data_IF_191707165373
#
_entry.id   IF_191707165373
#
_cell.length_a   1.000
_cell.length_b   1.000
_cell.length_c   1.000
_cell.angle_alpha   90.00
_cell.angle_beta   90.00
_cell.angle_gamma   90.00
#
_symmetry.space_group_name_H-M   'P 1'
#
loop_
_entity.id
_entity.type
_entity.pdbx_description
1 polymer ?
#
# COMPACT_ATOMS: atom_id res chain seq x y z
N UNK A 1 97.75 -9.80 -47.19
CA UNK A 1 96.98 -10.50 -47.13
C UNK A 1 95.91 -9.93 -47.23
N UNK A 2 94.52 -9.86 -47.93
CA UNK A 2 92.87 -10.05 -47.68
C UNK A 2 92.41 -8.61 -47.23
N UNK A 3 92.06 -7.39 -48.37
CA UNK A 3 90.23 -7.76 -48.55
C UNK A 3 89.13 -7.39 -47.43
N UNK A 4 88.73 -6.70 -47.66
CA UNK A 4 87.04 -6.48 -47.40
C UNK A 4 86.53 -5.26 -45.90
N UNK A 5 85.90 -5.28 -45.55
CA UNK A 5 84.21 -4.83 -46.05
C UNK A 5 83.46 -3.52 -45.70
N UNK A 6 83.05 -3.12 -46.41
CA UNK A 6 81.86 -1.95 -45.72
C UNK A 6 80.68 -2.22 -44.94
N UNK A 7 80.51 -1.17 -44.07
CA UNK A 7 78.54 -0.95 -43.77
C UNK A 7 78.42 -0.10 -42.54
N UNK A 8 77.61 1.11 -43.19
CA UNK A 8 76.48 1.71 -42.23
C UNK A 8 76.78 2.11 -40.75
N UNK A 9 76.55 3.30 -40.68
CA UNK A 9 75.70 3.51 -39.04
C UNK A 9 74.43 4.60 -39.69
N UNK A 10 72.93 4.07 -40.36
CA UNK A 10 71.98 4.13 -40.57
C UNK A 10 70.52 3.74 -39.66
N UNK A 11 70.17 4.50 -38.87
CA UNK A 11 68.44 4.14 -38.90
C UNK A 11 67.91 3.32 -37.92
N UNK A 12 66.77 3.61 -37.38
CA UNK A 12 65.81 3.17 -36.51
C UNK A 12 66.21 3.12 -35.15
N UNK A 13 65.43 4.73 -34.86
CA UNK A 13 64.86 4.61 -33.23
C UNK A 13 63.57 3.62 -33.05
N UNK A 14 64.38 2.67 -31.69
CA UNK A 14 63.18 1.25 -31.51
C UNK A 14 61.56 1.63 -31.68
N UNK A 15 61.16 1.04 -32.94
CA UNK A 15 59.56 1.22 -32.39
C UNK A 15 58.98 -0.37 -31.75
N UNK A 16 58.92 -0.07 -30.39
CA UNK A 16 58.07 -0.97 -29.31
C UNK A 16 56.44 -0.71 -29.29
N UNK A 17 55.89 -1.27 -30.44
CA UNK A 17 54.83 -1.72 -30.68
C UNK A 17 54.37 -3.25 -30.14
N UNK A 18 54.26 -3.18 -29.11
CA UNK A 18 53.44 -4.02 -28.08
C UNK A 18 52.05 -4.01 -28.58
N UNK A 19 51.55 -4.60 -29.31
CA UNK A 19 49.90 -4.78 -28.96
C UNK A 19 49.44 -5.09 -28.12
N UNK A 20 48.77 -3.70 -27.05
CA UNK A 20 48.00 -4.00 -26.36
C UNK A 20 46.50 -4.43 -27.22
N UNK A 21 46.43 -6.35 -26.77
CA UNK A 21 45.32 -6.48 -26.77
C UNK A 21 44.72 -6.21 -25.29
N UNK A 22 44.32 -4.93 -25.14
CA UNK A 22 43.25 -4.89 -24.24
C UNK A 22 42.09 -4.40 -25.49
N UNK A 23 41.20 -5.29 -24.76
CA UNK A 23 39.84 -5.07 -25.71
C UNK A 23 39.20 -3.98 -24.83
N UNK A 24 40.02 -3.10 -25.17
CA UNK A 24 38.87 -1.96 -24.59
C UNK A 24 37.69 -1.72 -25.26
N UNK A 25 36.70 -1.92 -24.96
CA UNK A 25 35.59 -1.61 -24.72
C UNK A 25 34.98 -0.49 -25.93
N UNK A 26 35.02 -0.18 -26.45
CA UNK A 26 34.86 1.23 -27.33
C UNK A 26 33.19 1.83 -26.42
N UNK A 27 33.45 3.19 -26.34
CA UNK A 27 32.47 3.65 -25.35
C UNK A 27 30.98 3.79 -26.14
N UNK A 28 31.13 3.48 -27.39
CA UNK A 28 30.01 3.02 -28.60
C UNK A 28 29.37 1.96 -27.86
N UNK A 29 30.19 0.48 -27.82
CA UNK A 29 29.65 -0.76 -27.04
C UNK A 29 29.48 -0.48 -25.72
N UNK A 30 30.00 0.29 -24.77
CA UNK A 30 28.82 0.57 -23.25
C UNK A 30 28.00 1.09 -23.64
N UNK A 31 27.81 2.19 -24.60
CA UNK A 31 26.68 2.48 -25.04
C UNK A 31 25.38 2.07 -25.35
N UNK A 32 25.91 0.91 -26.41
CA UNK A 32 25.04 -0.18 -26.92
C UNK A 32 24.34 -1.23 -25.32
N UNK A 33 25.40 -1.46 -24.76
CA UNK A 33 25.02 -2.35 -23.56
C UNK A 33 24.75 -2.02 -22.56
N UNK A 34 24.67 -0.52 -22.39
CA UNK A 34 23.58 -0.12 -21.14
C UNK A 34 22.31 -0.28 -22.03
N UNK A 35 22.10 0.66 -23.09
CA UNK A 35 20.93 0.68 -23.93
C UNK A 35 19.96 -0.62 -23.94
N UNK A 36 21.14 -2.08 -23.98
CA UNK A 36 20.21 -3.18 -24.12
C UNK A 36 19.64 -4.02 -22.79
N UNK A 37 20.38 -2.99 -21.50
CA UNK A 37 19.87 -3.58 -20.07
C UNK A 37 18.94 -2.32 -20.03
N UNK A 38 18.96 -1.12 -20.33
CA UNK A 38 17.66 -0.13 -20.13
C UNK A 38 16.57 -0.76 -20.80
N UNK A 39 16.41 -1.77 -22.14
CA UNK A 39 15.52 -1.89 -22.56
C UNK A 39 14.95 -3.60 -22.09
N UNK A 40 15.54 -4.34 -21.45
CA UNK A 40 15.17 -5.42 -20.78
C UNK A 40 14.42 -5.30 -19.57
N UNK A 41 15.19 -3.90 -18.71
CA UNK A 41 14.25 -3.47 -17.64
C UNK A 41 13.09 -2.55 -18.07
N UNK A 42 13.05 -1.80 -19.21
CA UNK A 42 11.73 -1.59 -19.42
C UNK A 42 10.82 -2.23 -19.37
N UNK A 43 10.80 -3.91 -20.51
CA UNK A 43 10.11 -4.84 -20.70
C UNK A 43 9.72 -5.47 -19.41
N UNK A 44 10.66 -5.45 -18.13
CA UNK A 44 10.47 -6.09 -17.00
C UNK A 44 9.24 -5.44 -16.20
N UNK A 45 9.34 -3.67 -16.34
CA UNK A 45 8.15 -2.94 -15.65
C UNK A 45 7.25 -3.28 -16.44
N UNK A 46 7.32 -3.40 -17.87
CA UNK A 46 5.69 -3.74 -18.43
C UNK A 46 4.70 -4.55 -18.41
N UNK A 47 5.48 -5.91 -17.96
CA UNK A 47 5.18 -7.05 -17.36
C UNK A 47 4.70 -7.01 -15.98
N UNK A 48 5.32 -6.02 -14.92
CA UNK A 48 5.17 -5.91 -13.94
C UNK A 48 3.83 -5.30 -13.54
N UNK A 49 3.75 -4.41 -14.98
CA UNK A 49 2.43 -3.41 -14.63
C UNK A 49 1.26 -4.08 -15.23
N UNK A 50 1.52 -4.76 -16.01
CA UNK A 50 0.07 -5.46 -16.89
C UNK A 50 0.29 -6.66 -15.57
N UNK A 51 0.82 -7.36 -14.57
CA UNK A 51 0.56 -8.28 -13.54
C UNK A 51 -0.46 -7.34 -12.51
N UNK A 52 -0.01 -6.31 -12.07
CA UNK A 52 -0.33 -5.25 -11.61
C UNK A 52 -2.24 -5.23 -12.10
N UNK A 53 -2.09 -5.05 -12.96
CA UNK A 53 -3.44 -4.71 -13.52
C UNK A 53 -4.47 -5.90 -13.32
N UNK A 54 -3.93 -7.07 -13.83
CA UNK A 54 -4.89 -7.87 -13.24
C UNK A 54 -4.90 -8.57 -12.25
N UNK A 55 -3.79 -8.15 -11.15
CA UNK A 55 -4.62 -8.42 -9.71
C UNK A 55 -5.73 -6.93 -9.60
N UNK A 56 -5.24 -5.97 -9.47
CA UNK A 56 -6.60 -4.52 -9.58
C UNK A 56 -7.91 -5.48 -10.12
N UNK A 57 -7.74 -6.51 -11.37
CA UNK A 57 -9.09 -6.61 -11.76
C UNK A 57 -9.31 -7.86 -10.52
N UNK A 58 -8.80 -8.74 -10.11
CA UNK A 58 -9.01 -9.88 -9.03
C UNK A 58 -9.79 -8.96 -7.99
N UNK A 59 -8.98 -8.05 -6.97
CA UNK A 59 -9.22 -7.78 -6.13
C UNK A 59 -10.58 -6.81 -6.40
N UNK A 60 -10.66 -6.03 -7.40
CA UNK A 60 -12.36 -5.61 -7.60
C UNK A 60 -13.64 -6.28 -7.37
N UNK A 61 -12.99 -8.00 -8.30
CA UNK A 61 -14.36 -8.91 -8.49
C UNK A 61 -14.41 -9.46 -6.56
N UNK A 62 -13.13 -9.78 -6.29
CA UNK A 62 -13.32 -10.49 -5.20
C UNK A 62 -14.12 -9.20 -3.88
N UNK A 63 -13.61 -7.66 -4.37
CA UNK A 63 -14.07 -6.80 -3.45
C UNK A 63 -16.14 -7.04 -3.67
N UNK A 64 -16.61 -7.43 -5.29
CA UNK A 64 -17.99 -7.44 -5.47
C UNK A 64 -18.26 -8.36 -5.16
N UNK A 65 -17.70 -9.72 -4.74
CA UNK A 65 -17.97 -11.09 -4.32
C UNK A 65 -18.23 -10.75 -2.74
N UNK A 66 -17.66 -9.98 -2.31
CA UNK A 66 -17.68 -9.67 -0.56
C UNK A 66 -18.85 -8.77 -0.19
N UNK A 67 -19.11 -7.98 -1.24
CA UNK A 67 -20.24 -6.83 -1.06
C UNK A 67 -21.21 -7.77 -1.37
N UNK A 68 -21.76 -8.72 -2.09
CA UNK A 68 -22.64 -9.61 -2.10
C UNK A 68 -23.35 -10.49 -0.88
N UNK A 69 -21.83 -11.62 -0.65
CA UNK A 69 -21.51 -12.11 0.90
C UNK A 69 -22.29 -10.84 1.79
N UNK A 70 -21.91 -9.75 1.64
CA UNK A 70 -21.98 -8.89 2.89
C UNK A 70 -23.86 -8.63 2.56
N UNK A 71 -24.51 -8.64 1.85
CA UNK A 71 -25.76 -8.45 1.31
C UNK A 71 -26.86 -9.75 1.93
N UNK A 72 -26.16 -11.12 1.91
CA UNK A 72 -26.72 -11.92 1.55
C UNK A 72 -27.32 -12.02 3.27
N UNK A 73 -25.41 -11.85 3.77
CA UNK A 73 -25.54 -11.82 5.28
C UNK A 73 -26.60 -11.04 6.07
N UNK A 74 -26.53 -9.85 5.82
CA UNK A 74 -27.78 -8.88 6.02
C UNK A 74 -29.29 -9.38 6.29
N UNK A 75 -29.37 -9.75 5.33
CA UNK A 75 -30.58 -10.71 4.61
C UNK A 75 -31.52 -11.53 5.76
N UNK A 76 -30.14 -12.71 6.05
CA UNK A 76 -30.04 -14.04 6.39
C UNK A 76 -29.99 -13.17 7.62
N UNK A 77 -29.63 -12.42 8.54
CA UNK A 77 -29.82 -11.83 10.16
C UNK A 77 -31.20 -11.43 9.97
N UNK A 78 -31.67 -10.31 9.22
CA UNK A 78 -33.43 -10.04 9.69
C UNK A 78 -33.92 -10.89 9.45
N UNK A 79 -33.79 -12.19 8.85
CA UNK A 79 -34.98 -13.62 8.78
C UNK A 79 -34.38 -14.21 9.93
N UNK A 80 -32.93 -14.06 10.58
CA UNK A 80 -32.58 -14.52 11.83
C UNK A 80 -33.32 -14.05 13.04
N UNK A 81 -33.58 -12.65 12.74
CA UNK A 81 -34.07 -12.03 14.07
C UNK A 81 -35.92 -12.18 14.06
N UNK A 82 -36.91 -12.28 12.63
CA UNK A 82 -37.93 -12.56 12.30
C UNK A 82 -37.87 -14.61 13.02
N UNK A 83 -37.12 -15.15 12.70
CA UNK A 83 -36.93 -16.64 13.10
C UNK A 83 -36.60 -16.63 14.86
N UNK A 84 -36.03 -15.55 15.61
CA UNK A 84 -35.83 -15.76 17.02
C UNK A 84 -36.90 -15.52 17.67
N UNK A 85 -37.94 -14.77 16.80
CA UNK A 85 -39.13 -13.88 17.36
C UNK A 85 -40.23 -14.85 17.40
N UNK A 86 -40.02 -15.89 16.36
CA UNK A 86 -40.97 -16.85 16.20
C UNK A 86 -41.07 -17.84 17.21
N UNK A 87 -39.28 -18.47 17.39
CA UNK A 87 -39.03 -19.19 18.34
C UNK A 87 -39.69 -18.94 19.50
N UNK A 88 -39.07 -17.54 19.79
CA UNK A 88 -39.56 -17.27 21.53
C UNK A 88 -41.28 -17.49 21.49
N UNK A 89 -41.57 -16.85 20.63
CA UNK A 89 -43.36 -17.21 20.86
C UNK A 89 -43.68 -18.64 20.93
N UNK A 90 -43.12 -19.59 20.06
CA UNK A 90 -43.27 -20.44 19.91
C UNK A 90 -43.35 -21.31 21.70
N UNK A 91 -41.45 -21.24 21.81
CA UNK A 91 -41.23 -21.86 23.12
C UNK A 91 -42.30 -21.34 24.47
N UNK A 92 -42.79 -20.18 24.26
CA UNK A 92 -44.13 -19.63 25.38
C UNK A 92 -44.87 -20.50 24.97
N UNK A 93 -45.44 -20.91 23.64
CA UNK A 93 -46.63 -21.75 23.34
C UNK A 93 -46.64 -22.90 24.08
N UNK A 94 -45.43 -23.02 23.95
CA UNK A 94 -45.21 -24.84 24.01
C UNK A 94 -45.11 -25.11 25.97
N UNK A 95 -44.52 -23.89 26.26
CA UNK A 95 -44.33 -23.80 27.84
C UNK A 95 -45.51 -23.93 28.54
N UNK A 96 -46.12 -22.67 28.24
CA UNK A 96 -47.82 -23.03 28.67
C UNK A 96 -48.70 -24.00 28.38
N UNK A 97 -48.66 -24.43 27.68
CA UNK A 97 -49.29 -25.92 27.31
C UNK A 97 -48.46 -27.13 28.17
N UNK A 98 -47.43 -26.99 28.36
CA UNK A 98 -46.85 -28.00 28.81
C UNK A 98 -47.08 -27.86 30.78
N UNK A 99 -47.37 -26.70 31.34
CA UNK A 99 -47.86 -26.34 32.29
C UNK A 99 -49.37 -26.83 32.58
N UNK A 100 -50.15 -26.54 31.58
CA UNK A 100 -51.97 -26.96 31.44
C UNK A 100 -51.87 -28.50 31.35
N UNK A 101 -51.08 -29.04 30.40
CA UNK A 101 -50.99 -30.71 30.72
C UNK A 101 -50.69 -30.97 31.88
N UNK A 102 -49.78 -30.70 32.50
CA UNK A 102 -48.91 -30.84 33.96
C UNK A 102 -50.34 -30.95 34.68
N UNK A 103 -50.68 -29.57 34.85
CA UNK A 103 -51.94 -29.48 35.92
C UNK A 103 -53.36 -29.91 35.25
N UNK A 104 -53.59 -30.38 34.13
CA UNK A 104 -54.67 -31.82 33.98
C UNK A 104 -54.06 -32.87 34.27
N UNK A 105 -53.08 -33.14 34.09
CA UNK A 105 -52.46 -34.85 34.86
C UNK A 105 -52.50 -34.77 36.24
N UNK A 106 -51.99 -33.87 36.92
CA UNK A 106 -51.85 -33.40 38.28
C UNK A 106 -53.83 -33.87 38.77
N UNK A 107 -54.23 -32.92 38.48
CA UNK A 107 -55.60 -33.14 38.50
C UNK A 107 -56.53 -34.65 38.51
N UNK A 108 -56.19 -35.20 37.78
CA UNK A 108 -56.26 -36.52 37.09
C UNK A 108 -55.36 -37.34 38.11
N UNK A 109 -54.09 -37.46 38.59
CA UNK A 109 -53.26 -38.36 39.66
C UNK A 109 -53.91 -37.64 41.03
N UNK A 110 -54.24 -36.43 41.26
CA UNK A 110 -54.58 -36.18 42.68
C UNK A 110 -55.96 -36.57 42.99
N UNK A 111 -56.91 -36.26 42.58
CA UNK A 111 -58.61 -36.51 42.65
C UNK A 111 -57.95 -38.03 42.86
N UNK A 112 -58.15 -38.50 44.09
CA UNK A 112 -57.91 -39.91 44.75
C UNK A 112 -59.55 -40.86 44.32
N UNK A 113 -60.35 -40.01 44.14
CA UNK A 113 -61.49 -41.02 43.14
C UNK A 113 -61.27 -41.64 41.94
N UNK A 114 -61.03 -42.53 41.72
CA UNK A 114 -60.78 -43.35 40.49
C UNK A 114 -62.10 -43.09 40.11
N UNK A 115 -62.70 -42.30 40.11
CA UNK A 115 -63.83 -42.55 39.01
C UNK A 115 -63.19 -42.58 37.57
N UNK A 116 -63.01 -43.97 37.03
CA UNK A 116 -62.72 -44.00 35.63
C UNK A 116 -63.37 -43.69 35.16
N UNK A 117 -63.14 -43.60 33.41
CA UNK A 117 -64.00 -42.58 32.48
C UNK A 117 -65.47 -43.63 32.74
N UNK A 118 -65.34 -45.83 32.89
CA UNK A 118 -66.33 -46.15 33.26
C UNK A 118 -67.25 -45.93 34.21
N UNK A 119 -66.50 -45.12 35.89
CA UNK A 119 -67.73 -44.78 36.69
C UNK A 119 -68.37 -43.49 36.26
N UNK A 120 -67.90 -43.11 35.54
CA UNK A 120 -68.68 -41.65 35.70
C UNK A 120 -69.98 -41.68 34.42
N UNK A 121 -69.27 -43.00 33.46
CA UNK A 121 -70.29 -43.34 32.77
C UNK A 121 -71.65 -44.10 33.27
N UNK A 122 -71.29 -45.00 34.27
CA UNK A 122 -71.97 -45.73 34.88
C UNK A 122 -72.72 -44.89 36.19
N UNK A 123 -71.96 -44.19 36.64
CA UNK A 123 -73.13 -42.96 37.46
C UNK A 123 -74.38 -41.88 36.64
N UNK A 124 -74.29 -42.34 35.31
CA UNK A 124 -75.28 -41.73 34.95
C UNK A 124 -76.49 -41.87 35.23
N UNK A 125 -77.72 -40.93 35.54
CA UNK A 125 -78.96 -40.90 35.75
C UNK A 125 -80.14 -41.23 34.70
N UNK A 126 -79.15 -41.48 33.52
CA UNK A 126 -80.28 -41.81 32.35
C UNK A 126 -79.77 -42.27 31.06
N UNK A 127 -80.17 -43.00 30.31
CA UNK A 127 -79.94 -43.19 28.95
C UNK A 127 -79.31 -41.71 28.19
N UNK A 128 -80.65 -40.74 28.24
CA UNK A 128 -79.50 -39.31 27.56
C UNK A 128 -78.73 -39.01 28.32
N UNK A 129 -78.43 -39.24 29.47
CA UNK A 129 -77.36 -38.39 30.51
C UNK A 129 -75.90 -39.28 30.24
N UNK A 130 -76.14 -40.17 29.88
CA UNK A 130 -75.00 -41.90 29.70
C UNK A 130 -74.32 -41.39 28.22
N UNK A 131 -74.97 -41.03 27.18
CA UNK A 131 -74.98 -40.61 26.17
C UNK A 131 -74.55 -39.37 25.72
N UNK A 132 -75.11 -38.24 26.49
CA UNK A 132 -74.30 -36.83 27.13
C UNK A 132 -72.86 -37.13 27.56
N UNK A 133 -72.82 -37.88 28.08
CA UNK A 133 -71.15 -38.17 28.79
C UNK A 133 -70.45 -38.84 28.18
N UNK A 134 -70.76 -39.92 27.68
CA UNK A 134 -70.05 -40.97 26.48
C UNK A 134 -69.80 -39.34 25.27
N UNK A 135 -70.53 -38.60 24.84
CA UNK A 135 -69.76 -37.63 23.86
C UNK A 135 -69.13 -36.75 24.72
N UNK A 136 -69.19 -35.81 25.54
CA UNK A 136 -68.60 -35.23 26.68
C UNK A 136 -66.68 -35.41 26.68
N UNK A 137 -67.17 -37.23 27.51
CA UNK A 137 -65.89 -37.74 27.19
C UNK A 137 -64.81 -37.84 26.07
N UNK A 138 -65.60 -38.49 24.70
CA UNK A 138 -64.81 -38.69 23.78
C UNK A 138 -64.33 -37.01 22.85
N UNK A 139 -65.17 -35.55 23.39
CA UNK A 139 -64.70 -34.57 23.10
C UNK A 139 -63.41 -34.52 23.88
N UNK A 140 -63.43 -34.54 25.12
CA UNK A 140 -62.35 -34.58 25.62
C UNK A 140 -60.88 -35.18 25.68
N UNK A 141 -61.25 -36.55 25.28
CA UNK A 141 -59.78 -37.29 24.79
C UNK A 141 -59.40 -36.99 23.86
N UNK A 142 -60.06 -36.22 22.48
CA UNK A 142 -60.11 -35.76 21.41
C UNK A 142 -59.08 -34.74 21.68
N UNK A 143 -59.94 -33.53 21.85
CA UNK A 143 -59.58 -32.31 22.58
C UNK A 143 -57.79 -32.49 23.23
N UNK A 144 -57.67 -33.86 23.78
CA UNK A 144 -56.41 -34.01 24.69
C UNK A 144 -55.34 -34.32 23.63
N UNK A 145 -56.08 -35.67 22.68
CA UNK A 145 -54.82 -35.97 22.02
C UNK A 145 -54.29 -34.97 21.21
N UNK A 146 -55.39 -33.90 20.38
CA UNK A 146 -54.94 -33.20 19.65
C UNK A 146 -54.14 -32.24 20.19
N UNK A 147 -53.93 -31.91 21.89
CA UNK A 147 -53.25 -30.95 22.14
C UNK A 147 -51.84 -31.30 22.29
N UNK A 148 -51.88 -32.80 22.31
CA UNK A 148 -50.44 -33.55 22.75
C UNK A 148 -49.72 -33.72 20.91
N UNK A 149 -50.46 -33.84 20.47
CA UNK A 149 -50.12 -33.59 18.77
C UNK A 149 -49.31 -32.62 18.52
N UNK A 150 -50.26 -31.86 18.65
CA UNK A 150 -49.82 -30.28 18.37
C UNK A 150 -48.54 -29.87 19.06
N UNK A 151 -48.40 -30.18 20.05
CA UNK A 151 -47.32 -30.09 20.93
C UNK A 151 -46.20 -31.05 20.84
N UNK A 152 -46.22 -31.85 20.15
CA UNK A 152 -44.93 -32.74 19.69
C UNK A 152 -44.74 -32.28 18.06
N UNK A 153 -45.53 -31.59 17.44
CA UNK A 153 -45.21 -31.05 16.46
C UNK A 153 -44.31 -29.81 16.64
N UNK A 154 -44.55 -28.59 17.29
CA UNK A 154 -44.29 -27.37 17.69
C UNK A 154 -42.64 -27.36 17.77
N UNK A 155 -42.94 -28.56 18.96
CA UNK A 155 -41.23 -28.73 19.38
C UNK A 155 -40.40 -29.76 18.75
N UNK A 156 -40.51 -30.19 17.34
CA UNK A 156 -40.14 -30.86 16.15
C UNK A 156 -39.75 -29.55 15.41
N UNK A 157 -40.97 -28.65 15.07
CA UNK A 157 -40.47 -27.65 14.26
C UNK A 157 -39.95 -26.79 14.82
N UNK A 158 -39.43 -26.70 16.32
CA UNK A 158 -38.39 -25.74 16.90
C UNK A 158 -37.22 -26.11 16.70
N UNK A 159 -36.88 -27.48 16.91
CA UNK A 159 -35.37 -28.23 16.72
C UNK A 159 -35.24 -27.90 15.48
N UNK A 160 -35.80 -28.45 14.81
CA UNK A 160 -35.52 -28.10 13.02
C UNK A 160 -35.29 -26.44 12.22
N UNK A 161 -36.25 -25.53 13.31
CA UNK A 161 -35.20 -24.53 12.86
C UNK A 161 -34.59 -23.89 13.16
N UNK A 162 -34.17 -24.28 14.76
CA UNK A 162 -32.59 -24.03 15.67
C UNK A 162 -31.99 -24.14 14.68
N UNK A 163 -31.51 -25.58 14.18
CA UNK A 163 -30.56 -26.55 13.48
C UNK A 163 -30.31 -25.93 12.33
N UNK A 164 -31.57 -25.56 11.02
CA UNK A 164 -31.11 -24.78 9.83
C UNK A 164 -30.41 -23.80 10.22
N UNK A 165 -30.64 -22.62 11.15
CA UNK A 165 -30.53 -21.51 11.37
C UNK A 165 -28.83 -21.42 11.68
N UNK A 166 -28.43 -22.54 12.95
CA UNK A 166 -27.16 -22.61 13.08
C UNK A 166 -25.94 -22.85 12.09
N UNK A 167 -26.93 -23.63 11.05
CA UNK A 167 -26.12 -24.12 9.65
C UNK A 167 -26.04 -23.30 8.50
N UNK A 168 -26.91 -22.35 8.28
CA UNK A 168 -26.74 -20.99 7.53
C UNK A 168 -25.63 -20.12 7.96
N UNK A 169 -26.00 -19.92 9.51
CA UNK A 169 -25.03 -19.00 10.19
C UNK A 169 -23.21 -19.51 10.18
N UNK A 170 -22.98 -20.71 10.36
CA UNK A 170 -21.71 -21.11 10.68
C UNK A 170 -21.32 -20.79 8.86
N UNK A 171 -22.05 -21.55 7.71
CA UNK A 171 -21.63 -21.50 6.50
C UNK A 171 -21.12 -20.53 5.67
N UNK A 172 -22.03 -18.95 6.37
CA UNK A 172 -22.05 -17.50 5.89
C UNK A 172 -20.77 -16.63 6.45
N UNK A 173 -20.61 -17.63 7.56
CA UNK A 173 -19.06 -17.19 8.51
C UNK A 173 -17.79 -17.43 7.69
N UNK A 174 -17.89 -18.93 7.42
CA UNK A 174 -16.93 -19.66 6.93
C UNK A 174 -16.64 -19.41 5.28
N UNK A 175 -17.57 -18.61 4.46
CA UNK A 175 -17.48 -17.95 3.09
C UNK A 175 -16.99 -16.26 3.51
N UNK A 176 -17.40 -15.69 3.92
CA UNK A 176 -16.69 -14.16 5.06
C UNK A 176 -15.04 -14.56 5.44
N UNK A 177 -14.74 -15.54 6.21
CA UNK A 177 -13.56 -15.66 6.62
C UNK A 177 -12.80 -16.25 4.98
N UNK A 178 -13.18 -17.00 4.28
CA UNK A 178 -12.30 -17.26 3.28
C UNK A 178 -12.07 -16.03 2.10
N UNK A 179 -13.35 -15.20 1.90
CA UNK A 179 -12.95 -13.83 1.21
C UNK A 179 -12.17 -12.83 2.20
N UNK A 180 -11.88 -13.03 2.89
CA UNK A 180 -10.85 -12.07 3.75
C UNK A 180 -10.24 -12.38 3.59
N UNK A 181 -9.40 -13.87 3.37
CA UNK A 181 -8.08 -14.69 3.53
C UNK A 181 -8.09 -13.81 2.58
N UNK A 182 -8.25 -14.36 1.51
CA UNK A 182 -8.16 -13.89 -0.63
C UNK A 182 -7.99 -12.78 -0.24
N UNK A 183 -8.87 -11.40 0.01
CA UNK A 183 -8.93 -10.18 -0.15
C UNK A 183 -7.16 -9.35 0.77
N UNK A 184 -6.91 -10.39 1.63
CA UNK A 184 -5.51 -10.10 2.30
C UNK A 184 -4.26 -10.25 1.56
N UNK A 185 -3.97 -11.47 1.26
CA UNK A 185 -3.34 -12.24 0.55
C UNK A 185 -2.90 -11.83 -1.07
N UNK A 186 -4.37 -10.97 -1.19
CA UNK A 186 -4.03 -10.35 -3.00
C UNK A 186 -3.69 -8.60 -2.50
N UNK A 187 -3.70 -8.21 -1.02
CA UNK A 187 -3.30 -6.97 -0.94
C UNK A 187 -1.87 -7.03 -0.89
N UNK A 188 -1.60 -8.30 0.23
CA UNK A 188 0.21 -8.56 0.48
C UNK A 188 0.46 -8.75 -1.09
N UNK A 189 0.12 -9.44 -1.96
CA UNK A 189 0.40 -9.55 -3.96
C UNK A 189 0.59 -8.32 -4.30
N UNK A 190 -0.26 -7.06 -4.14
CA UNK A 190 -0.40 -5.88 -5.17
C UNK A 190 0.77 -5.04 -4.34
N UNK A 191 0.94 -5.28 -2.83
CA UNK A 191 1.76 -4.18 -2.20
C UNK A 191 3.59 -4.40 -2.58
N UNK A 192 3.80 -5.98 -2.74
CA UNK A 192 4.71 -6.60 -2.86
C UNK A 192 5.46 -6.09 -4.41
N UNK A 193 4.06 -6.25 -5.26
CA UNK A 193 4.22 -6.15 -7.01
C UNK A 193 4.68 -4.33 -6.83
N UNK A 194 4.40 -3.08 -6.25
CA UNK A 194 4.21 -2.08 -5.82
C UNK A 194 5.75 -1.77 -5.61
N UNK A 195 6.20 -2.31 -4.73
CA UNK A 195 7.21 -2.52 -4.11
C UNK A 195 8.86 -2.64 -5.50
N UNK A 196 8.53 -3.57 -5.88
CA UNK A 196 9.21 -4.18 -7.37
C UNK A 196 9.36 -3.13 -8.16
N UNK A 197 7.79 -2.46 -8.84
CA UNK A 197 7.63 -1.96 -9.60
C UNK A 197 8.71 -0.20 -9.21
N UNK A 198 8.89 -0.14 -7.71
CA UNK A 198 9.56 0.93 -7.27
C UNK A 198 10.97 1.13 -7.63
N UNK A 199 11.62 -0.11 -7.31
CA UNK A 199 13.19 -0.69 -7.35
C UNK A 199 13.52 -0.43 -8.95
N UNK A 200 12.78 -1.44 -9.37
CA UNK A 200 12.72 -1.15 -10.75
C UNK A 200 12.98 0.12 -11.68
N UNK A 201 11.69 1.50 -11.32
CA UNK A 201 12.32 2.44 -11.37
C UNK A 201 13.39 3.29 -11.24
N UNK A 202 13.75 2.65 -9.66
CA UNK A 202 15.18 3.39 -9.11
C UNK A 202 16.11 2.68 -10.14
N UNK A 203 16.34 1.65 -10.33
CA UNK A 203 17.55 0.64 -10.98
C UNK A 203 17.31 1.15 -12.43
N UNK A 204 16.35 1.94 -13.31
CA UNK A 204 16.14 2.51 -14.23
C UNK A 204 16.71 3.79 -14.49
N UNK A 205 16.73 4.46 -13.78
CA UNK A 205 17.17 5.90 -12.71
C UNK A 205 18.67 5.96 -12.81
N UNK A 206 19.30 4.61 -12.04
CA UNK A 206 20.43 4.87 -11.89
C UNK A 206 21.00 4.49 -13.19
N UNK A 207 21.04 3.02 -14.08
CA UNK A 207 21.22 2.64 -15.47
C UNK A 207 20.99 3.71 -16.86
N UNK A 208 20.38 4.64 -16.43
CA UNK A 208 20.24 5.89 -17.31
C UNK A 208 21.29 7.16 -16.83
N UNK A 209 21.34 7.18 -15.74
CA UNK A 209 22.43 7.97 -15.50
C UNK A 209 23.46 7.74 -15.67
N UNK A 210 24.37 6.24 -15.61
CA UNK A 210 25.17 5.91 -16.05
C UNK A 210 25.30 5.75 -17.55
N UNK A 211 24.14 5.53 -18.50
CA UNK A 211 24.05 5.95 -19.92
C UNK A 211 24.90 7.47 -20.43
N UNK A 212 24.00 8.55 -19.60
CA UNK A 212 24.18 9.92 -19.82
C UNK A 212 25.86 9.84 -19.54
N UNK A 213 26.50 9.85 -18.27
CA UNK A 213 28.10 9.75 -18.11
C UNK A 213 28.88 9.17 -19.22
N UNK A 214 28.48 8.56 -19.96
CA UNK A 214 29.29 7.45 -21.34
C UNK A 214 29.01 8.66 -22.32
N UNK A 215 27.66 8.72 -22.46
CA UNK A 215 27.38 10.05 -23.78
C UNK A 215 27.97 11.26 -23.12
N UNK A 216 28.34 12.02 -22.25
CA UNK A 216 29.07 13.14 -22.17
C UNK A 216 30.71 12.42 -21.90
N UNK A 217 31.21 11.84 -21.68
CA UNK A 217 32.12 11.19 -21.79
C UNK A 217 32.52 10.76 -23.44
N UNK A 218 31.77 10.17 -24.54
CA UNK A 218 31.86 10.88 -25.68
C UNK A 218 31.98 11.87 -26.24
N UNK A 219 30.87 12.66 -26.10
CA UNK A 219 31.00 13.93 -26.35
C UNK A 219 32.44 14.69 -25.92
N UNK A 220 33.09 14.85 -24.88
CA UNK A 220 33.92 15.68 -24.07
C UNK A 220 35.43 14.77 -25.03
N UNK A 221 35.67 13.50 -25.18
CA UNK A 221 36.87 12.53 -26.35
C UNK A 221 36.26 13.37 -27.24
N UNK A 222 35.36 13.54 -28.26
CA UNK A 222 35.04 14.21 -29.66
C UNK A 222 35.40 15.37 -29.55
N UNK A 223 35.66 16.18 -28.71
CA UNK A 223 35.49 17.57 -28.57
C UNK A 223 37.57 18.00 -28.24
N UNK A 224 38.11 16.60 -27.57
CA UNK A 224 39.49 16.90 -27.35
C UNK A 224 39.97 16.41 -28.61
N UNK A 225 39.53 15.59 -29.39
CA UNK A 225 39.84 14.84 -30.44
C UNK A 225 39.79 16.11 -31.74
N UNK A 226 38.69 16.87 -31.81
CA UNK A 226 38.83 17.96 -32.77
C UNK A 226 39.24 19.43 -32.83
N UNK A 227 39.77 19.56 -31.46
CA UNK A 227 41.19 20.48 -30.43
C UNK A 227 42.12 20.35 -30.81
N UNK A 228 42.59 18.88 -30.50
CA UNK A 228 43.76 18.30 -31.25
C UNK A 228 44.22 18.13 -33.06
N UNK A 229 42.89 17.94 -33.02
CA UNK A 229 43.04 18.18 -34.81
C UNK A 229 43.31 19.84 -35.70
N UNK A 230 42.63 20.55 -34.66
CA UNK A 230 42.62 22.11 -35.23
C UNK A 230 43.91 22.80 -34.72
N UNK A 231 44.78 21.84 -33.41
CA UNK A 231 46.39 22.44 -33.36
C UNK A 231 47.09 21.90 -34.13
N UNK A 232 46.96 20.31 -34.70
CA UNK A 232 47.94 20.13 -35.34
C UNK A 232 47.82 20.20 -36.86
N UNK A 233 46.71 20.90 -37.46
CA UNK A 233 46.61 22.03 -38.46
C UNK A 233 47.14 22.95 -38.21
N UNK A 234 47.07 23.63 -37.39
CA UNK A 234 47.33 24.88 -37.20
C UNK A 234 49.22 25.03 -37.23
N UNK A 235 49.74 24.14 -36.37
CA UNK A 235 51.13 24.01 -36.48
C UNK A 235 51.79 23.37 -37.36
N UNK A 236 51.29 22.14 -38.36
CA UNK A 236 51.45 22.01 -39.84
C UNK A 236 51.42 23.19 -40.69
N UNK A 237 50.77 24.28 -40.08
CA UNK A 237 50.21 25.88 -40.96
C UNK A 237 51.25 26.22 -41.15
N UNK A 238 51.79 26.70 -39.40
CA UNK A 238 53.42 27.08 -38.67
C UNK A 238 54.53 26.73 -39.20
N UNK A 239 54.13 25.33 -39.85
CA UNK A 239 55.71 24.63 -39.95
C UNK A 239 55.73 25.11 -41.83
N UNK A 240 54.27 25.01 -42.31
CA UNK A 240 54.68 25.41 -43.93
C UNK A 240 55.07 26.90 -43.69
N UNK A 241 54.56 27.51 -43.37
CA UNK A 241 54.86 29.34 -43.56
C UNK A 241 56.15 29.08 -43.02
N UNK A 242 56.77 28.85 -42.02
CA UNK A 242 58.19 29.00 -41.32
C UNK A 242 59.13 28.24 -42.64
N UNK A 243 58.63 27.19 -43.09
CA UNK A 243 59.16 26.82 -44.02
C UNK A 243 59.25 27.45 -45.85
N UNK A 244 58.42 28.11 -46.18
CA UNK A 244 58.25 29.11 -47.14
C UNK A 244 59.04 30.22 -47.11
N UNK A 245 59.26 30.87 -46.05
CA UNK A 245 59.68 32.19 -45.58
C UNK A 245 61.11 31.87 -45.45
N UNK A 246 61.44 30.59 -45.06
CA UNK A 246 63.39 30.38 -45.34
C UNK A 246 63.05 30.16 -46.48
N UNK A 247 62.51 29.63 -47.60
CA UNK A 247 62.96 29.32 -48.79
C UNK A 247 63.09 30.44 -49.65
N UNK A 248 62.09 31.93 -48.93
CA UNK A 248 61.53 33.66 -49.19
C UNK A 248 63.43 33.77 -49.10
N UNK A 249 63.78 34.18 -47.81
CA UNK A 249 65.14 34.84 -47.29
C UNK A 249 65.79 33.55 -47.97
N UNK A 250 66.12 32.43 -48.26
CA UNK A 250 67.53 31.45 -49.25
C UNK A 250 67.07 32.37 -50.17
N UNK A 251 66.40 32.70 -51.24
CA UNK A 251 65.97 33.35 -52.34
C UNK A 251 66.66 34.53 -52.21
N UNK A 252 66.07 35.67 -51.17
CA UNK A 252 66.29 36.74 -51.02
C UNK A 252 68.23 37.06 -51.01
N UNK A 253 68.21 36.27 -50.25
CA UNK A 253 69.92 35.62 -49.71
C UNK A 253 70.28 35.77 -51.30
N UNK A 254 70.18 34.50 -52.03
CA UNK A 254 70.74 34.64 -53.36
C UNK A 254 70.66 35.71 -54.45
N UNK A 255 69.49 36.79 -54.62
CA UNK A 255 69.57 38.26 -54.84
C UNK A 255 70.38 39.19 -53.99
N UNK A 256 70.33 39.20 -53.32
CA UNK A 256 71.50 39.87 -52.51
C UNK A 256 73.00 39.85 -52.45
N UNK A 257 73.28 38.03 -52.81
CA UNK A 257 74.36 38.19 -53.25
C UNK A 257 74.81 38.63 -54.50
N UNK A 258 73.71 38.42 -55.61
CA UNK A 258 73.50 38.67 -56.66
C UNK A 258 73.96 40.44 -56.95
N UNK A 259 73.09 41.29 -56.25
CA UNK A 259 73.06 42.57 -55.96
C UNK A 259 74.55 43.41 -55.43
N UNK A 260 74.59 42.41 -53.92
CA UNK A 260 76.14 42.78 -53.59
C UNK A 260 77.07 43.08 -55.02
N UNK A 261 76.86 42.14 -56.14
CA UNK A 261 78.15 41.98 -57.18
C UNK A 261 77.83 43.58 -57.92
N UNK A 262 76.62 44.01 -57.77
CA UNK A 262 75.87 44.62 -58.87
C UNK A 262 75.99 46.10 -58.67
N UNK A 263 76.56 46.24 -57.38
CA UNK A 263 76.34 48.58 -56.86
C UNK A 263 76.92 49.36 -55.82
N UNK A 264 78.08 49.62 -55.82
CA UNK A 264 78.59 50.65 -55.84
C UNK A 264 78.00 51.76 -55.89
N UNK A 265 76.66 52.38 -55.32
CA UNK A 265 77.01 53.62 -55.28
C UNK A 265 75.57 54.48 -54.16
N UNK A 266 75.99 55.28 -53.31
CA UNK A 266 74.91 56.03 -52.82
C UNK A 266 74.04 55.84 -51.64
N UNK A 267 74.38 55.85 -50.62
CA UNK A 267 74.30 57.13 -49.56
C UNK A 267 73.48 57.68 -49.40
N UNK A 268 73.01 57.96 -47.79
CA UNK A 268 72.19 58.64 -47.12
C UNK A 268 70.68 58.53 -46.81
N UNK A 269 69.87 58.67 -46.46
CA UNK A 269 69.43 59.54 -44.53
C UNK A 269 68.51 59.02 -44.03
N UNK A 270 68.53 59.07 -42.45
CA UNK A 270 67.61 59.16 -41.13
C UNK A 270 66.11 58.95 -41.27
N UNK A 271 65.63 58.42 -40.71
CA UNK A 271 65.17 58.72 -39.00
C UNK A 271 64.48 58.25 -38.64
N UNK A 272 64.91 57.50 -37.45
CA UNK A 272 63.81 57.63 -35.89
C UNK A 272 62.66 57.32 -36.02
N UNK A 273 61.63 56.34 -35.11
CA UNK A 273 61.35 56.46 -33.43
C UNK A 273 60.77 55.42 -33.25
N UNK A 274 61.15 54.75 -31.97
CA UNK A 274 60.60 53.69 -30.78
C UNK A 274 59.55 54.76 -29.88
N UNK A 275 59.20 53.94 -28.79
CA UNK A 275 58.80 52.89 -28.33
C UNK A 275 57.37 52.96 -27.64
N UNK A 276 57.13 51.98 -27.08
CA UNK A 276 56.58 51.69 -25.68
C UNK A 276 54.84 51.42 -25.18
N UNK A 277 54.38 50.96 -24.21
CA UNK A 277 54.66 50.17 -23.20
C UNK A 277 53.50 49.07 -22.74
N UNK A 278 53.33 48.34 -22.30
CA UNK A 278 52.89 47.38 -21.13
C UNK A 278 51.52 47.82 -20.91
N UNK A 279 51.32 46.30 -20.06
CA UNK A 279 51.19 45.75 -18.20
C UNK A 279 48.98 46.32 -18.27
N UNK A 280 48.75 45.52 -17.48
CA UNK A 280 48.81 44.30 -17.05
C UNK A 280 47.63 43.44 -16.02
N UNK A 281 47.66 42.70 -15.39
CA UNK A 281 46.70 41.85 -14.38
C UNK A 281 45.55 42.52 -13.91
N UNK A 282 44.74 41.59 -12.91
CA UNK A 282 44.35 40.04 -12.56
C UNK A 282 43.69 40.47 -12.05
N UNK A 283 43.07 38.91 -11.20
CA UNK A 283 42.11 38.95 -10.40
C UNK A 283 40.76 39.30 -10.42
N UNK A 284 39.53 38.56 -9.39
CA UNK A 284 39.72 37.63 -8.24
C UNK A 284 38.15 37.45 -7.80
N UNK A 285 37.73 36.18 -7.34
CA UNK A 285 37.37 35.13 -6.57
C UNK A 285 35.90 36.05 -6.19
N UNK A 286 35.20 34.68 -5.44
CA UNK A 286 33.78 34.57 -4.53
C UNK A 286 32.58 34.37 -5.13
N UNK A 287 31.46 33.93 -3.76
CA UNK A 287 31.57 33.26 -2.69
C UNK A 287 30.87 32.17 -2.52
N UNK A 288 30.76 31.43 -1.55
CA UNK A 288 30.10 30.47 -1.10
C UNK A 288 28.73 30.40 -0.58
N UNK A 289 27.97 29.50 -0.14
CA UNK A 289 26.85 28.68 0.77
C UNK A 289 25.87 29.24 1.39
N UNK A 290 25.13 28.27 1.36
CA UNK A 290 24.25 27.90 2.72
C UNK A 290 22.97 28.33 3.40
N UNK A 291 22.25 26.84 3.20
CA UNK A 291 21.89 26.27 4.57
C UNK A 291 20.22 26.94 5.52
N UNK A 292 19.53 25.65 5.87
CA UNK A 292 18.44 24.98 6.44
C UNK A 292 18.41 25.39 7.50
N UNK A 293 16.86 25.46 8.47
CA UNK A 293 16.80 25.90 9.50
C UNK A 293 15.24 24.76 10.41
N UNK A 294 15.84 24.35 11.42
CA UNK A 294 15.20 23.32 12.13
C UNK A 294 13.90 23.19 12.98
N UNK A 295 13.08 22.28 13.23
CA UNK A 295 12.49 21.31 14.01
C UNK A 295 12.27 21.42 15.71
N UNK A 296 11.30 22.04 16.63
CA UNK A 296 11.08 22.16 18.09
C UNK A 296 10.81 20.35 18.52
N UNK A 297 11.14 19.91 20.06
CA UNK A 297 10.59 19.08 20.53
C UNK A 297 9.76 19.26 21.69
N UNK A 298 8.75 18.01 21.60
CA UNK A 298 7.82 17.82 22.82
C UNK A 298 7.73 16.58 23.49
N UNK A 299 7.56 16.34 24.72
CA UNK A 299 7.91 15.60 25.57
C UNK A 299 6.82 14.27 25.92
N UNK A 300 7.90 12.98 26.20
CA UNK A 300 6.99 12.31 27.09
C UNK A 300 5.35 11.46 27.55
N UNK A 301 4.86 12.01 26.44
CA UNK A 301 3.39 10.89 26.79
C UNK A 301 2.83 10.92 25.33
N UNK A 302 3.28 12.07 23.92
CA UNK A 302 3.58 11.62 22.67
C UNK A 302 2.28 11.55 21.85
N UNK A 303 1.17 11.60 22.55
CA UNK A 303 -0.37 11.28 22.32
C UNK A 303 -1.47 12.21 22.43
N UNK A 304 -2.33 12.68 21.74
CA UNK A 304 -3.51 13.72 21.64
C UNK A 304 -4.60 12.70 21.68
N UNK A 305 -5.44 13.28 22.04
CA UNK A 305 -7.01 12.49 21.48
C UNK A 305 -6.89 13.04 20.40
N UNK A 306 -7.95 11.69 19.65
CA UNK A 306 -8.86 12.08 18.55
C UNK A 306 -9.63 12.74 18.24
N UNK A 307 -10.09 12.82 19.12
CA UNK A 307 -11.55 13.49 18.94
C UNK A 307 -11.99 14.54 19.97
N UNK A 308 -12.61 15.65 20.05
CA UNK A 308 -12.35 16.51 21.24
C UNK A 308 -13.25 16.15 22.24
N UNK A 309 -14.19 15.49 22.16
CA UNK A 309 -14.81 14.77 23.71
C UNK A 309 -14.89 13.17 23.66
N UNK A 310 -13.66 12.79 24.53
CA UNK A 310 -13.82 10.85 24.56
C UNK A 310 -14.87 10.52 25.40
N UNK A 311 -16.07 10.14 24.76
CA UNK A 311 -17.20 9.29 25.22
C UNK A 311 -16.86 7.77 24.81
N UNK A 312 -16.06 7.20 25.72
CA UNK A 312 -16.16 5.72 25.77
C UNK A 312 -17.17 5.11 25.77
N UNK A 313 -17.57 4.30 24.26
CA UNK A 313 -18.53 3.43 24.27
C UNK A 313 -18.35 1.78 24.36
N UNK A 314 -17.29 1.16 23.81
CA UNK A 314 -16.79 0.41 24.37
C UNK A 314 -14.78 0.46 24.08
N UNK A 315 -14.11 -0.14 25.51
CA UNK A 315 -12.91 -0.03 25.77
C UNK A 315 -11.82 -1.71 24.97
N UNK A 316 -10.77 -1.28 25.07
CA UNK A 316 -10.05 -2.66 24.78
C UNK A 316 -10.20 -3.48 25.67
N UNK A 317 -10.17 -4.75 25.03
CA UNK A 317 -10.14 -5.86 25.13
C UNK A 317 -11.65 -6.85 25.47
N UNK A 318 -11.55 -7.96 26.11
CA UNK A 318 -12.72 -8.67 25.87
C UNK A 318 -14.66 -8.37 26.61
N UNK A 319 -15.39 -8.23 25.18
CA UNK A 319 -16.27 -7.51 25.14
C UNK A 319 -17.77 -9.04 24.91
N UNK A 320 -18.98 -8.65 25.15
CA UNK A 320 -19.87 -9.73 24.27
C UNK A 320 -20.00 -8.96 23.60
N UNK A 321 -20.38 -9.49 22.16
CA UNK A 321 -19.99 -9.29 20.55
C UNK A 321 -21.12 -8.59 20.54
N UNK A 322 -20.65 -7.21 19.79
CA UNK A 322 -22.15 -6.74 19.52
C UNK A 322 -22.46 -6.66 18.47
N UNK A 323 -21.95 -7.28 17.27
CA UNK A 323 -22.26 -7.15 15.90
C UNK A 323 -22.33 -9.22 15.74
N UNK A 324 -21.85 -10.16 16.37
CA UNK A 324 -21.95 -11.47 15.91
C UNK A 324 -20.19 -11.81 15.23
N UNK A 325 -20.08 -10.22 14.65
CA UNK A 325 -18.90 -10.40 13.91
C UNK A 325 -17.56 -9.46 14.25
N UNK A 326 -17.68 -8.85 15.12
CA UNK A 326 -16.56 -7.85 15.49
C UNK A 326 -15.91 -9.01 17.08
N UNK A 327 -16.46 -9.73 16.98
CA UNK A 327 -15.63 -10.70 17.96
C UNK A 327 -16.25 -10.04 19.39
N UNK A 328 -15.53 -11.73 20.57
CA UNK A 328 -15.17 -11.03 22.07
C UNK A 328 -13.79 -10.32 22.40
N UNK A 329 -12.99 -10.16 21.34
CA UNK A 329 -11.88 -8.92 21.78
C UNK A 329 -11.73 -7.85 21.05
N UNK A 330 -11.87 -6.50 21.56
CA UNK A 330 -11.92 -5.59 21.26
C UNK A 330 -9.99 -4.95 20.94
N UNK A 331 -10.13 -4.76 19.66
CA UNK A 331 -8.78 -4.48 19.53
C UNK A 331 -8.58 -2.86 19.75
N UNK A 332 -9.24 -1.81 19.89
CA UNK A 332 -9.44 -0.73 20.13
C UNK A 332 -9.94 -0.07 20.82
N UNK A 333 -10.26 0.97 21.17
CA UNK A 333 -11.21 1.92 21.95
C UNK A 333 -12.50 2.64 20.87
N UNK A 334 -13.66 2.36 21.22
CA UNK A 334 -14.83 3.30 20.53
C UNK A 334 -15.17 4.66 21.07
N UNK A 335 -15.22 5.61 20.17
CA UNK A 335 -15.34 6.78 21.04
C UNK A 335 -16.93 6.70 20.00
N UNK A 336 -18.00 7.48 20.83
CA UNK A 336 -19.85 7.64 20.61
C UNK A 336 -19.21 9.42 20.26
N UNK A 337 -19.85 9.58 19.24
CA UNK A 337 -20.01 11.35 18.88
C UNK A 337 -21.25 11.43 17.65
N UNK A 338 -21.53 12.35 16.96
CA UNK A 338 -22.26 12.54 15.68
C UNK A 338 -21.77 12.84 14.97
N UNK A 339 -22.44 12.05 13.85
CA UNK A 339 -21.66 12.19 12.44
C UNK A 339 -20.67 13.47 11.80
N UNK A 340 -19.81 13.22 11.19
CA UNK A 340 -18.88 14.84 10.67
C UNK A 340 -18.32 14.82 11.77
N UNK A 341 -18.43 14.50 12.96
CA UNK A 341 -17.60 15.07 14.47
C UNK A 341 -16.09 14.72 14.05
N UNK A 342 -15.19 15.81 14.17
CA UNK A 342 -14.14 15.93 13.71
C UNK A 342 -12.78 14.91 14.00
N UNK A 343 -12.13 14.25 13.43
CA UNK A 343 -11.45 12.87 13.85
C UNK A 343 -9.75 13.63 13.65
N UNK A 344 -9.04 13.90 14.24
CA UNK A 344 -7.46 14.77 14.47
C UNK A 344 -6.54 13.00 14.75
N UNK A 345 -5.45 13.14 14.17
CA UNK A 345 -3.96 12.70 14.19
C UNK A 345 -4.04 12.45 15.81
N UNK A 346 -3.76 11.33 16.44
CA UNK A 346 -3.40 11.45 17.77
C UNK A 346 -1.87 11.70 17.95
N UNK A 347 -1.08 11.40 16.87
CA UNK A 347 0.47 11.63 16.96
C UNK A 347 0.95 12.02 15.41
N UNK A 348 2.04 12.79 15.14
CA UNK A 348 2.32 12.89 13.69
C UNK A 348 3.26 11.78 13.04
N UNK A 349 2.73 11.44 12.06
CA UNK A 349 3.52 10.34 11.38
C UNK A 349 3.08 10.48 9.24
N UNK A 350 3.40 9.47 8.98
CA UNK A 350 3.21 9.16 7.93
C UNK A 350 1.68 8.25 7.19
N UNK A 351 0.60 9.09 6.67
CA UNK A 351 -0.49 8.17 6.25
C UNK A 351 0.23 7.12 5.57
N UNK A 352 0.16 5.54 6.04
CA UNK A 352 0.40 4.97 5.11
C UNK A 352 -1.23 3.76 4.85
N UNK A 353 -2.54 4.53 5.29
CA UNK A 353 -3.56 3.87 4.21
C UNK A 353 -4.96 5.14 4.69
N UNK A 354 -5.39 5.25 3.27
CA UNK A 354 -6.28 6.73 3.77
C UNK A 354 -7.42 6.00 2.57
N UNK A 355 -8.07 4.32 2.60
CA UNK A 355 -9.03 4.36 1.63
C UNK A 355 -10.45 3.77 2.19
N UNK A 356 -11.29 3.10 1.51
CA UNK A 356 -12.25 2.25 2.44
C UNK A 356 -12.10 0.69 1.87
N UNK A 357 -12.72 -0.12 2.90
CA UNK A 357 -12.54 -1.24 3.23
C UNK A 357 -13.31 -1.93 3.73
N UNK A 358 -13.72 -3.18 3.72
CA UNK A 358 -15.47 -3.99 3.95
C UNK A 358 -15.47 -3.90 5.71
N UNK A 359 -14.51 -4.22 6.23
CA UNK A 359 -14.38 -4.17 7.90
C UNK A 359 -14.43 -2.74 8.64
N UNK A 360 -13.61 -1.91 7.94
CA UNK A 360 -12.72 -0.77 8.65
C UNK A 360 -13.78 -0.14 8.18
N UNK A 361 -14.25 0.28 7.10
CA UNK A 361 -14.88 1.03 6.50
C UNK A 361 -14.14 2.65 5.72
N UNK A 362 -14.04 3.68 5.65
CA UNK A 362 -13.00 4.67 5.50
C UNK A 362 -12.38 4.85 7.04
N UNK A 363 -11.21 4.57 6.26
CA UNK A 363 -10.34 4.57 7.29
C UNK A 363 -8.90 5.25 7.49
N UNK A 364 -8.32 5.93 8.00
CA UNK A 364 -6.95 6.09 8.10
C UNK A 364 -5.88 5.20 9.40
N UNK A 365 -4.93 5.15 8.45
CA UNK A 365 -3.93 4.54 9.45
C UNK A 365 -2.78 5.42 8.98
N UNK A 366 -2.24 5.40 10.38
CA UNK A 366 -0.76 6.62 10.26
C UNK A 366 0.15 5.30 11.12
N UNK A 367 1.41 5.61 10.43
CA UNK A 367 3.15 5.14 10.83
C UNK A 367 3.47 6.53 11.53
N UNK A 368 4.00 6.01 12.94
CA UNK A 368 4.61 7.14 13.58
C UNK A 368 6.75 6.46 13.54
N UNK A 369 7.06 7.83 13.73
CA UNK A 369 8.73 7.26 14.33
C UNK A 369 8.93 6.68 15.12
N UNK A 370 8.09 6.09 16.02
CA UNK A 370 8.53 5.42 17.51
C UNK A 370 7.99 3.81 17.09
N UNK A 371 7.64 3.69 15.94
CA UNK A 371 7.49 2.54 15.12
C UNK A 371 5.91 1.88 15.84
N UNK A 372 5.32 2.47 16.25
CA UNK A 372 3.92 2.92 16.50
C UNK A 372 3.23 3.00 15.27
N UNK A 373 1.49 2.17 15.04
CA UNK A 373 0.62 2.74 14.23
C UNK A 373 -0.04 3.39 15.09
N UNK A 374 -1.11 4.41 14.60
CA UNK A 374 -2.53 4.10 15.22
C UNK A 374 -3.38 4.16 14.14
N UNK A 375 -4.65 3.72 14.28
CA UNK A 375 -5.93 3.65 13.27
C UNK A 375 -7.17 4.46 13.45
N UNK A 376 -7.72 4.82 12.64
CA UNK A 376 -9.14 5.86 12.95
C UNK A 376 -10.26 5.12 11.98
N UNK A 377 -11.40 3.95 12.33
CA UNK A 377 -12.04 3.42 11.76
C UNK A 377 -13.53 4.21 11.51
N UNK A 378 -14.38 3.32 10.66
CA UNK A 378 -15.93 3.93 10.49
C UNK A 378 -16.25 5.39 10.58
N UNK A 379 -15.10 6.05 9.49
CA UNK A 379 -15.04 7.41 9.32
C UNK A 379 -16.43 7.85 8.03
N UNK A 380 -16.83 8.59 8.42
CA UNK A 380 -17.88 9.19 7.21
C UNK A 380 -17.08 9.99 5.96
N UNK A 381 -15.81 10.26 6.25
CA UNK A 381 -15.00 11.34 5.29
C UNK A 381 -13.19 11.02 5.51
N UNK A 382 -12.83 11.17 4.38
CA UNK A 382 -11.04 10.99 4.20
C UNK A 382 -10.60 12.67 4.22
N UNK A 383 -9.81 13.76 4.80
CA UNK A 383 -9.36 14.62 4.35
C UNK A 383 -8.03 14.66 4.04
N UNK A 384 -7.54 13.35 3.80
CA UNK A 384 -5.91 12.82 3.59
C UNK A 384 -5.77 11.99 2.82
N UNK A 385 -4.45 11.46 2.68
CA UNK A 385 -4.16 10.60 1.33
C UNK A 385 -3.19 10.00 1.93
N UNK A 386 -2.98 8.54 1.26
CA UNK A 386 -1.91 7.97 1.61
C UNK A 386 -0.10 8.61 1.05
N UNK A 387 0.68 8.54 1.94
CA UNK A 387 1.68 9.27 1.66
C UNK A 387 2.20 10.21 1.89
N UNK A 388 0.98 10.85 2.37
CA UNK A 388 1.03 12.62 3.19
C UNK A 388 1.64 12.55 4.72
N UNK A 389 2.37 13.31 5.13
CA UNK A 389 2.61 13.65 5.86
C UNK A 389 1.15 14.60 6.88
N UNK A 390 1.23 13.99 8.27
CA UNK A 390 0.62 15.00 9.15
C UNK A 390 1.16 15.04 10.41
N UNK A 391 1.07 16.08 11.15
CA UNK A 391 0.94 16.56 12.78
C UNK A 391 0.13 16.12 13.41
N UNK A 392 0.43 15.79 14.66
CA UNK A 392 -0.59 15.94 15.45
C UNK A 392 -1.67 16.80 15.65
N UNK A 393 -2.90 16.55 16.27
CA UNK A 393 -4.32 17.22 15.82
C UNK A 393 -4.49 17.61 14.48
N UNK A 394 -3.69 17.15 13.54
CA UNK A 394 -4.18 17.60 12.23
C UNK A 394 -5.32 16.70 12.00
N UNK A 395 -6.46 17.71 11.27
CA UNK A 395 -7.85 16.86 10.94
C UNK A 395 -7.65 15.69 9.84
N UNK A 396 -7.98 14.44 9.70
CA UNK A 396 -8.34 13.33 9.17
C UNK A 396 -9.34 13.40 8.37
N UNK A 397 -10.48 14.01 9.11
CA UNK A 397 -11.42 13.30 8.10
C UNK A 397 -13.08 13.67 9.64
N UNK A 398 -14.37 13.24 9.07
CA UNK A 398 -15.22 13.26 9.58
C UNK A 398 -15.35 11.78 10.73
N UNK A 399 -16.04 12.07 11.87
CA UNK A 399 -16.58 10.67 12.01
C UNK A 399 -18.41 9.84 11.30
N UNK A 400 -18.34 8.56 11.22
CA UNK A 400 -19.10 7.81 10.86
C UNK A 400 -19.74 6.86 11.24
N UNK A 401 -20.49 5.99 10.24
CA UNK A 401 -20.68 4.43 10.86
C UNK A 401 -20.89 3.73 9.61
N UNK A 402 -19.37 3.55 8.79
CA UNK A 402 -18.79 2.82 7.53
C UNK A 402 -18.61 1.85 7.91
N UNK A 403 -18.53 1.00 6.77
CA UNK A 403 -17.85 -0.45 7.07
C UNK A 403 -19.37 -1.34 8.18
N UNK A 404 -18.11 -2.48 8.69
CA UNK A 404 -18.91 -2.80 10.16
C UNK A 404 -19.08 -2.26 11.97
N UNK A 405 -20.20 -1.29 11.27
CA UNK A 405 -20.15 -0.60 12.60
C UNK A 405 -22.25 -0.37 13.18
N UNK A 406 -21.98 -0.16 14.26
CA UNK A 406 -23.34 -0.60 14.79
C UNK A 406 -24.11 0.61 15.24
N UNK A 407 -23.36 1.73 15.25
CA UNK A 407 -24.05 3.31 15.12
C UNK A 407 -22.48 4.25 14.78
N UNK A 408 -22.79 5.46 14.53
CA UNK A 408 -21.68 6.68 14.98
C UNK A 408 -20.77 6.37 15.78
N UNK A 409 -19.58 6.23 15.42
CA UNK A 409 -18.71 6.06 16.42
C UNK A 409 -17.17 6.36 15.80
N UNK A 410 -16.25 6.56 16.23
CA UNK A 410 -14.72 6.23 16.34
C UNK A 410 -14.08 4.94 16.51
N UNK A 411 -14.34 4.01 15.87
CA UNK A 411 -13.22 2.86 16.60
C UNK A 411 -11.30 3.57 16.14
N UNK A 412 -10.65 3.60 17.15
CA UNK A 412 -9.50 3.84 17.75
C UNK A 412 -8.55 2.37 18.59
N UNK A 413 -7.44 2.21 17.66
CA UNK A 413 -6.53 1.27 17.69
C UNK A 413 -4.97 2.14 17.39
N UNK A 414 -4.66 1.45 18.59
CA UNK A 414 -2.52 1.47 18.57
C UNK A 414 -2.17 0.41 18.04
N UNK A 415 -1.33 0.02 17.19
CA UNK A 415 -0.63 -1.59 17.27
C UNK A 415 0.92 -1.15 16.94
N UNK A 416 1.64 -2.29 17.22
CA UNK A 416 3.02 -2.41 17.15
C UNK A 416 3.86 -2.92 15.45
N UNK A 417 2.72 -3.65 14.45
CA UNK A 417 2.94 -3.75 13.44
C UNK A 417 1.32 -3.21 12.57
N UNK A 418 1.91 -3.26 11.49
CA UNK A 418 0.42 -2.97 10.49
C UNK A 418 -0.64 -4.15 10.57
N UNK A 419 -1.74 -3.57 11.03
CA UNK A 419 -2.88 -4.97 11.82
C UNK A 419 -2.55 -5.95 12.12
N UNK A 420 -1.44 -5.69 13.17
CA UNK A 420 -0.76 -6.63 14.38
C UNK A 420 -0.57 -6.09 15.27
N UNK A 421 -0.33 -7.10 16.46
CA UNK A 421 0.15 -6.11 17.69
C UNK A 421 -0.48 -5.10 18.33
N UNK A 422 -1.56 -5.26 18.22
CA UNK A 422 -2.86 -4.59 19.17
C UNK A 422 -2.48 -4.05 20.60
N UNK A 423 -2.60 -3.04 20.73
CA UNK A 423 -2.17 -2.50 22.38
C UNK A 423 -3.44 -1.64 22.79
N UNK A 424 -4.05 -1.97 24.01
CA UNK A 424 -4.46 -0.72 24.82
C UNK A 424 -4.14 0.62 24.91
N UNK A 425 -4.99 1.60 24.02
CA UNK A 425 -4.83 2.90 24.04
C UNK A 425 -4.87 3.38 24.79
N UNK A 426 -6.02 2.98 25.70
CA UNK A 426 -6.09 4.05 27.07
C UNK A 426 -5.26 4.75 28.03
N UNK A 427 -3.92 3.89 28.14
CA UNK A 427 -2.97 4.47 28.94
C UNK A 427 -2.19 5.52 28.42
N UNK A 428 -2.15 5.42 26.61
CA UNK A 428 -1.49 6.59 26.17
C UNK A 428 -2.66 7.86 25.73
N UNK A 429 -3.77 7.56 25.84
CA UNK A 429 -4.87 8.52 25.65
C UNK A 429 -4.79 9.45 27.38
N UNK A 430 -4.54 8.47 28.49
CA UNK A 430 -5.10 9.54 29.82
C UNK A 430 -6.33 9.10 30.27
N UNK A 431 -7.02 7.65 29.94
CA UNK A 431 -7.69 7.03 29.86
C UNK A 431 -8.15 6.47 31.27
#
# INVERSE_FOLDING_TARGET
MKKKLIATLSFILLVYATPMNVVAENIDQKIDNQTKKIEAIIKTEKDAKEYLATLEEEIATIEKEYQTVLSEKQKQEKEMNRLNTEISNLETKIEKRSEQLKAQARVTQTNHEQESVLTVLLSAESLSDAVSKVLAVNTLVTANNEILTAQKDDKKELVTLKSSLTKTLTALEKKTAELEEKETTLAESKLEQSVKINEIAAHLATETAEKDKFIKQKEEAAKQKEAQLKAMAEEKKKEAQAKAQAEKQAKEQQVKEAELAASQTTTKEQSQTVPNTNNDSAQSENSDNNSQAPTPPVSSGGWLSPVASMLVTSGFGGREDPTGISGSFHDGIDFGGSSGTPIMASRAGEVVSANYSGMAGNHVVIKHDNGYYSYYLHMSSLSVSAGQSVSAGQNLGGMGTTGNSTGVHLHFSISTGLWSGFVNPAPLLGL
#
